data_IF_070217277904
#
_entry.id   IF_070217277904
#
_cell.length_a   1.000
_cell.length_b   1.000
_cell.length_c   1.000
_cell.angle_alpha   90.00
_cell.angle_beta   90.00
_cell.angle_gamma   90.00
#
_symmetry.space_group_name_H-M   'P 1'
#
loop_
_entity.id
_entity.type
_entity.pdbx_description
1 polymer ?
#
# COMPACT_ATOMS: atom_id res chain seq x y z
N UNK A 1 1.93 -13.32 -27.60
CA UNK A 1 1.12 -11.69 -26.91
C UNK A 1 -0.60 -11.58 -27.96
N UNK A 2 -0.57 -12.34 -28.79
CA UNK A 2 -2.04 -11.78 -29.36
C UNK A 2 -3.03 -12.78 -28.76
N UNK A 3 -2.10 -13.96 -28.64
CA UNK A 3 -3.55 -14.84 -27.40
C UNK A 3 -4.08 -14.85 -26.60
N UNK A 4 -3.25 -14.12 -25.52
CA UNK A 4 -3.28 -13.17 -24.18
C UNK A 4 -4.52 -11.96 -24.31
N UNK A 5 -4.91 -11.88 -25.47
CA UNK A 5 -5.47 -10.52 -25.66
C UNK A 5 -6.67 -11.73 -26.55
N UNK A 6 -6.67 -12.34 -27.00
CA UNK A 6 -7.99 -13.17 -27.82
C UNK A 6 -8.38 -13.87 -26.20
N UNK A 7 -7.99 -13.83 -25.15
CA UNK A 7 -8.33 -14.61 -23.83
C UNK A 7 -9.07 -13.12 -23.19
N UNK A 8 -8.98 -12.47 -23.03
CA UNK A 8 -9.99 -11.27 -22.06
C UNK A 8 -10.96 -11.09 -23.01
N UNK A 9 -11.23 -11.62 -23.77
CA UNK A 9 -12.80 -11.28 -24.85
C UNK A 9 -13.75 -12.64 -24.57
N UNK A 10 -13.02 -13.30 -23.78
CA UNK A 10 -13.99 -14.67 -23.23
C UNK A 10 -14.57 -14.31 -21.96
N UNK A 11 -16.42 -13.40 -21.96
CA UNK A 11 -16.97 -13.00 -20.69
C UNK A 11 -16.86 -14.47 -20.01
N UNK A 12 -16.84 -14.55 -18.58
CA UNK A 12 -17.74 -15.46 -18.08
C UNK A 12 -18.19 -15.19 -16.46
N UNK A 13 -19.92 -15.05 -17.59
CA UNK A 13 -20.62 -14.56 -16.57
C UNK A 13 -20.74 -15.27 -15.64
N UNK A 14 -20.80 -16.94 -15.47
CA UNK A 14 -20.99 -17.37 -14.56
C UNK A 14 -20.22 -17.94 -12.84
N UNK A 15 -18.57 -17.52 -13.90
CA UNK A 15 -18.07 -17.19 -12.85
C UNK A 15 -17.83 -15.57 -12.31
N UNK A 16 -18.03 -15.17 -12.46
CA UNK A 16 -18.19 -13.31 -12.29
C UNK A 16 -19.66 -13.45 -11.33
N UNK A 17 -20.79 -14.45 -11.81
CA UNK A 17 -21.64 -14.41 -10.73
C UNK A 17 -21.45 -15.20 -8.87
N UNK A 18 -21.18 -16.22 -9.24
CA UNK A 18 -20.20 -17.23 -8.15
C UNK A 18 -19.40 -16.10 -7.47
N UNK A 19 -18.63 -15.32 -8.02
CA UNK A 19 -17.64 -14.45 -7.19
C UNK A 19 -18.54 -13.78 -6.23
N UNK A 20 -19.67 -12.79 -6.70
CA UNK A 20 -20.32 -11.78 -7.08
C UNK A 20 -21.26 -12.32 -5.32
N UNK A 21 -22.00 -13.27 -5.65
CA UNK A 21 -22.40 -14.40 -4.42
C UNK A 21 -21.42 -14.43 -3.09
N UNK A 22 -19.99 -14.83 -3.77
CA UNK A 22 -19.28 -15.20 -2.35
C UNK A 22 -18.80 -13.97 -1.58
N UNK A 23 -18.91 -12.73 -2.41
CA UNK A 23 -18.72 -11.63 -1.81
C UNK A 23 -19.83 -11.02 -0.57
N UNK A 24 -21.04 -11.26 -1.30
CA UNK A 24 -22.48 -10.75 -0.51
C UNK A 24 -22.10 -11.53 0.46
N UNK A 25 -21.80 -12.97 0.66
CA UNK A 25 -22.07 -14.42 1.85
C UNK A 25 -21.28 -14.22 2.57
N UNK A 26 -19.86 -13.43 1.98
CA UNK A 26 -18.79 -13.31 3.03
C UNK A 26 -18.01 -12.02 2.85
N UNK A 27 -18.78 -10.71 3.30
CA UNK A 27 -18.37 -9.04 3.22
C UNK A 27 -16.84 -9.07 3.93
N UNK A 28 -16.54 -8.34 3.39
CA UNK A 28 -14.75 -7.92 4.40
C UNK A 28 -15.45 -7.09 5.26
N UNK A 29 -14.90 -6.87 6.28
CA UNK A 29 -15.36 -6.18 7.29
C UNK A 29 -14.21 -5.41 8.52
N UNK A 30 -13.72 -4.59 8.92
CA UNK A 30 -13.06 -4.03 9.76
C UNK A 30 -13.80 -2.92 10.80
N UNK A 31 -13.32 -2.67 11.90
CA UNK A 31 -13.03 -1.85 12.75
C UNK A 31 -13.65 -0.84 12.34
N UNK A 32 -14.61 0.46 12.31
CA UNK A 32 -15.00 1.20 11.58
C UNK A 32 -14.26 2.46 13.00
N UNK A 33 -14.40 2.24 14.11
CA UNK A 33 -13.86 3.19 15.38
C UNK A 33 -12.50 3.19 15.29
N UNK A 34 -11.67 2.62 14.97
CA UNK A 34 -10.28 2.57 14.81
C UNK A 34 -9.77 2.80 13.62
N UNK A 35 -8.56 3.49 14.00
CA UNK A 35 -7.03 3.95 12.58
C UNK A 35 -6.72 2.69 12.62
N UNK A 36 -7.13 1.83 11.14
CA UNK A 36 -6.83 0.70 10.59
C UNK A 36 -6.03 0.88 8.86
N UNK A 37 -5.15 -0.09 9.08
CA UNK A 37 -5.24 -0.34 7.67
C UNK A 37 -6.01 -0.08 6.26
N UNK A 38 -6.95 -0.60 6.40
CA UNK A 38 -8.16 -1.11 5.76
C UNK A 38 -8.92 0.36 5.57
N UNK A 39 -9.19 1.15 6.50
CA UNK A 39 -9.33 3.01 6.81
C UNK A 39 -8.61 3.83 5.90
N UNK A 40 -7.46 3.44 6.28
CA UNK A 40 -6.93 4.57 4.99
C UNK A 40 -6.45 4.11 3.57
N UNK A 41 -6.89 2.57 3.24
CA UNK A 41 -6.88 2.26 2.03
C UNK A 41 -8.36 2.79 1.51
N UNK A 42 -9.22 2.71 2.33
CA UNK A 42 -10.57 3.20 1.74
C UNK A 42 -11.24 4.31 1.34
N UNK A 43 -10.34 5.09 2.47
CA UNK A 43 -9.80 6.70 2.29
C UNK A 43 -8.79 7.21 0.84
N UNK A 44 -8.24 6.40 0.44
CA UNK A 44 -7.29 6.73 -0.73
C UNK A 44 -7.47 6.48 -1.76
N UNK A 45 -8.87 5.26 -1.76
CA UNK A 45 -9.46 5.12 -2.66
C UNK A 45 -10.82 6.21 -3.21
N UNK A 46 -11.53 6.99 -2.01
CA UNK A 46 -12.62 7.68 -2.08
C UNK A 46 -11.41 8.97 -2.77
N UNK A 47 -10.61 9.34 -2.21
CA UNK A 47 -9.76 10.67 -2.56
C UNK A 47 -9.51 10.48 -4.43
N UNK A 48 -8.98 9.34 -4.54
CA UNK A 48 -8.57 8.74 -5.96
C UNK A 48 -9.37 8.41 -6.94
N UNK A 49 -10.13 8.41 -6.45
CA UNK A 49 -11.83 7.64 -6.73
C UNK A 49 -11.15 6.17 -7.71
N UNK A 50 -10.04 5.63 -7.61
CA UNK A 50 -9.59 4.40 -8.08
C UNK A 50 -8.99 4.97 -9.21
N UNK A 51 -8.63 6.23 -9.30
CA UNK A 51 -7.25 6.37 -10.75
C UNK A 51 -6.02 6.32 -10.06
N UNK A 52 -5.31 5.67 -9.25
CA UNK A 52 -4.13 5.85 -9.16
C UNK A 52 -3.39 4.51 -9.48
N UNK A 53 -2.42 4.70 -9.23
CA UNK A 53 -0.95 3.49 -9.56
C UNK A 53 -0.98 3.19 -7.90
N UNK A 54 -1.33 1.90 -7.76
CA UNK A 54 -0.92 1.76 -6.04
C UNK A 54 0.27 0.78 -6.05
N UNK A 55 1.70 0.75 -5.71
CA UNK A 55 2.35 -0.04 -5.60
C UNK A 55 1.94 -0.56 -3.69
N UNK A 56 2.99 -2.06 -3.14
CA UNK A 56 2.98 -2.41 -1.98
C UNK A 56 3.77 -2.90 -2.08
N UNK A 57 4.51 -2.84 -1.00
CA UNK A 57 5.36 -4.01 0.07
C UNK A 57 4.78 -5.34 0.41
N UNK A 58 5.23 -6.39 1.00
CA UNK A 58 4.64 -7.24 1.43
C UNK A 58 4.16 -6.95 3.04
N UNK A 59 3.05 -7.60 3.49
CA UNK A 59 2.73 -7.82 4.43
C UNK A 59 1.48 -7.55 4.65
N UNK A 60 0.58 -7.42 5.47
CA UNK A 60 -1.19 -6.80 6.05
C UNK A 60 -1.30 -5.93 5.29
N UNK A 61 -0.70 -5.10 5.08
CA UNK A 61 -0.80 -3.68 3.93
C UNK A 61 -0.90 -3.90 2.67
N UNK A 62 -0.23 -5.02 2.46
CA UNK A 62 -0.28 -5.75 1.21
C UNK A 62 -1.92 -6.33 0.78
N UNK A 63 -2.13 -7.56 1.52
CA UNK A 63 -3.59 -7.98 1.71
C UNK A 63 -5.03 -7.05 1.46
N UNK A 64 -4.88 -5.83 2.35
CA UNK A 64 -5.37 -4.67 2.58
C UNK A 64 -5.63 -4.09 1.81
N UNK A 65 -4.61 -3.39 0.56
CA UNK A 65 -4.85 -2.99 -0.65
C UNK A 65 -5.38 -3.93 -1.79
N UNK A 66 -4.79 -4.65 -1.98
CA UNK A 66 -5.57 -5.89 -2.75
C UNK A 66 -7.40 -6.35 -2.12
N UNK A 67 -7.55 -6.22 -1.17
CA UNK A 67 -9.07 -6.65 -0.88
C UNK A 67 -9.72 -5.12 -0.61
N UNK A 68 -9.60 -3.73 -0.20
CA UNK A 68 -10.31 -2.67 0.02
C UNK A 68 -10.20 -1.41 -0.96
N UNK A 69 -8.69 -1.66 -1.75
CA UNK A 69 -8.70 -0.78 -3.01
C UNK A 69 -9.75 -1.48 -4.70
N UNK A 70 -10.39 -0.63 -4.85
CA UNK A 70 -11.35 -1.10 -6.49
C UNK A 70 -10.08 -0.45 -7.46
N UNK A 71 -9.56 -1.21 -7.69
CA UNK A 71 -8.60 -1.69 -9.38
C UNK A 71 -9.96 -0.95 -10.26
N UNK A 72 -9.86 -0.07 -11.04
CA UNK A 72 -10.56 -0.03 -12.31
C UNK A 72 -9.61 -0.04 -13.73
N UNK A 73 -8.43 -0.37 -13.61
CA UNK A 73 -7.39 -0.24 -14.89
C UNK A 73 -6.62 -1.52 -14.50
N UNK A 74 -6.31 -2.69 -15.54
CA UNK A 74 -5.26 -3.26 -15.33
C UNK A 74 -3.80 -2.92 -15.02
N UNK A 75 -3.00 -3.34 -14.91
CA UNK A 75 -1.30 -3.15 -14.38
C UNK A 75 -1.45 -1.72 -13.67
N UNK A 76 -2.43 -1.17 -12.47
CA UNK A 76 -2.96 -0.07 -11.62
C UNK A 76 -2.30 -0.94 -9.97
N UNK A 77 -1.67 -2.02 -9.78
CA UNK A 77 -1.76 -2.90 -8.59
C UNK A 77 -0.33 -3.33 -8.64
N UNK A 78 0.93 -2.35 -7.95
CA UNK A 78 2.20 -3.35 -8.74
C UNK A 78 2.77 -4.10 -7.30
N UNK A 79 2.85 -4.91 -7.20
CA UNK A 79 2.93 -5.84 -5.77
C UNK A 79 4.25 -7.37 -6.12
N UNK A 80 5.23 -7.63 -5.27
CA UNK A 80 5.91 -8.96 -5.40
C UNK A 80 4.91 -9.87 -4.58
N UNK A 81 4.03 -10.38 -5.29
CA UNK A 81 2.51 -11.13 -5.27
C UNK A 81 3.07 -12.96 -5.17
N UNK A 82 4.42 -13.30 -6.05
CA UNK A 82 5.19 -14.30 -6.07
C UNK A 82 5.71 -14.93 -5.16
N UNK A 83 6.84 -14.00 -4.87
CA UNK A 83 7.77 -14.46 -3.95
C UNK A 83 8.05 -13.22 -2.99
N UNK A 84 7.28 -12.16 -2.73
CA UNK A 84 6.96 -12.06 -1.27
C UNK A 84 8.21 -10.93 -0.78
N UNK A 85 8.67 -10.00 -1.91
CA UNK A 85 9.85 -9.07 -1.56
C UNK A 85 9.72 -8.15 -0.98
N UNK A 86 9.83 -8.12 0.55
CA UNK A 86 10.15 -6.71 1.12
C UNK A 86 11.34 -5.83 0.86
N UNK A 87 10.71 -4.81 0.92
CA UNK A 87 11.66 -3.35 -0.13
C UNK A 87 11.37 -3.22 -1.46
N UNK A 88 10.38 -4.04 -2.32
CA UNK A 88 10.12 -4.13 -3.25
C UNK A 88 8.77 -3.04 -3.96
N UNK A 89 8.41 -2.19 -2.85
CA UNK A 89 7.35 -1.47 -3.21
C UNK A 89 7.50 0.39 -3.73
N UNK A 90 8.79 0.65 -3.18
CA UNK A 90 9.04 2.08 -3.20
C UNK A 90 10.02 2.27 -4.40
N UNK A 91 10.83 1.39 -4.45
CA UNK A 91 11.65 0.97 -5.86
C UNK A 91 10.65 1.14 -6.98
N UNK A 92 9.39 0.71 -7.60
CA UNK A 92 8.28 0.37 -8.47
C UNK A 92 7.46 1.01 -8.04
N UNK A 93 7.10 1.88 -6.74
CA UNK A 93 6.41 3.21 -7.24
C UNK A 93 7.10 4.13 -7.99
N UNK A 94 8.73 4.41 -7.81
CA UNK A 94 9.64 5.34 -8.58
C UNK A 94 9.58 4.89 -9.81
N UNK A 95 10.04 3.83 -10.11
CA UNK A 95 9.49 3.02 -11.91
C UNK A 95 8.66 3.68 -12.17
N UNK A 96 7.51 2.87 -11.52
CA UNK A 96 5.89 3.44 -11.69
C UNK A 96 6.05 5.03 -12.23
N UNK A 97 6.16 5.78 -12.00
CA UNK A 97 6.26 7.38 -11.69
C UNK A 97 7.13 7.85 -12.90
N UNK A 98 8.19 7.34 -12.82
CA UNK A 98 8.56 7.30 -13.95
C UNK A 98 8.02 7.18 -15.43
N UNK A 99 7.66 5.94 -15.46
CA UNK A 99 6.54 5.55 -16.61
C UNK A 99 5.69 5.99 -16.76
N UNK A 100 4.89 6.69 -15.94
CA UNK A 100 3.46 7.10 -15.85
C UNK A 100 3.50 8.60 -15.03
N UNK A 101 4.31 9.63 -15.63
CA UNK A 101 4.48 10.54 -15.05
C UNK A 101 3.10 11.35 -14.69
N UNK A 102 1.98 11.13 -16.02
CA UNK A 102 0.77 11.62 -15.62
C UNK A 102 -0.07 11.01 -14.48
N UNK A 103 0.21 10.07 -13.88
CA UNK A 103 -0.80 9.26 -12.63
C UNK A 103 -0.27 9.78 -11.87
N UNK A 104 -1.32 9.52 -10.68
CA UNK A 104 -0.85 9.60 -9.08
C UNK A 104 -0.32 7.96 -9.01
N UNK A 105 0.74 8.32 -7.99
CA UNK A 105 1.44 6.47 -7.46
C UNK A 105 1.76 6.89 -6.20
N UNK A 106 1.28 5.78 -5.69
CA UNK A 106 1.06 5.54 -4.06
C UNK A 106 1.91 4.05 -3.56
N UNK A 107 2.66 4.36 -3.20
CA UNK A 107 3.39 2.86 -2.39
C UNK A 107 2.83 2.59 -0.76
N UNK A 108 2.69 1.61 -0.68
CA UNK A 108 1.68 1.63 0.86
C UNK A 108 2.80 0.07 1.32
N UNK A 109 3.34 0.34 2.30
CA UNK A 109 4.51 -0.16 2.77
C UNK A 109 4.08 -0.39 4.41
N UNK A 110 4.51 -1.55 5.12
CA UNK A 110 4.99 -1.93 6.68
C UNK A 110 5.63 -1.25 7.17
N UNK A 111 5.80 -0.53 8.51
CA UNK A 111 7.15 -0.30 9.29
C UNK A 111 8.47 -0.94 9.04
N UNK A 112 8.31 -2.22 9.26
CA UNK A 112 9.38 -3.55 8.61
C UNK A 112 9.82 -3.39 7.11
N UNK A 113 8.70 -3.26 5.94
CA UNK A 113 9.14 -2.76 4.91
C UNK A 113 10.19 -2.07 4.30
N UNK A 114 9.46 -0.55 5.16
CA UNK A 114 10.10 0.60 4.37
C UNK A 114 11.06 0.45 4.97
N UNK A 115 11.72 0.31 6.09
CA UNK A 115 13.18 -0.19 6.32
C UNK A 115 13.93 -0.60 5.56
N UNK A 116 13.24 -2.11 4.68
CA UNK A 116 14.49 -2.50 3.77
C UNK A 116 15.18 -1.74 2.58
N UNK A 117 14.31 -0.40 2.34
CA UNK A 117 14.23 0.15 1.06
C UNK A 117 14.25 1.94 0.88
N UNK A 118 14.47 2.15 2.30
CA UNK A 118 14.01 3.58 2.81
C UNK A 118 14.85 4.93 2.21
N UNK A 119 15.96 4.48 2.24
CA UNK A 119 17.18 4.77 1.69
C UNK A 119 16.64 5.63 -0.32
N UNK A 120 15.81 4.84 -0.80
CA UNK A 120 15.49 5.08 -1.82
C UNK A 120 14.41 6.30 -2.07
N UNK A 121 13.86 6.67 -0.96
CA UNK A 121 13.36 8.06 -0.78
C UNK A 121 14.27 9.23 -1.25
N UNK A 122 15.71 8.84 -0.46
CA UNK A 122 16.74 10.25 -1.96
C UNK A 122 16.69 9.89 -3.38
N UNK A 123 16.61 8.84 -3.77
CA UNK A 123 16.47 8.87 -4.97
C UNK A 123 14.92 9.31 -6.04
N UNK A 124 13.99 9.14 -5.13
CA UNK A 124 12.60 10.11 -5.46
C UNK A 124 12.69 11.19 -5.66
N UNK A 125 13.13 11.53 -4.40
CA UNK A 125 13.54 13.00 -4.50
C UNK A 125 14.10 13.93 -5.44
N UNK A 126 15.20 13.23 -5.76
CA UNK A 126 16.43 13.37 -6.98
C UNK A 126 15.74 13.56 -8.43
N UNK A 127 14.40 12.73 -8.50
CA UNK A 127 14.09 12.37 -9.48
C UNK A 127 12.47 13.51 -9.76
N UNK A 128 12.84 14.21 -8.47
CA UNK A 128 11.74 15.29 -8.58
C UNK A 128 10.30 15.46 -9.24
N UNK A 129 9.77 14.08 -8.88
CA UNK A 129 7.83 13.76 -9.28
C UNK A 129 7.57 13.41 -7.80
N UNK A 130 5.84 13.80 -8.22
CA UNK A 130 5.01 13.74 -6.71
C UNK A 130 5.05 12.25 -6.91
N UNK A 131 5.22 11.48 -5.28
CA UNK A 131 4.88 10.46 -4.70
C UNK A 131 4.62 10.32 -3.36
N UNK A 132 3.47 9.67 -3.42
CA UNK A 132 2.82 9.40 -1.77
C UNK A 132 3.56 8.39 -1.23
N UNK A 133 4.36 7.69 -0.48
CA UNK A 133 5.08 6.76 0.33
C UNK A 133 4.12 6.82 1.75
N UNK A 134 3.04 5.99 1.78
CA UNK A 134 2.48 5.25 3.00
C UNK A 134 3.45 4.56 3.65
N UNK A 135 3.59 4.82 4.84
CA UNK A 135 4.09 3.61 6.10
C UNK A 135 3.20 3.38 7.31
N UNK A 136 2.46 2.52 7.20
CA UNK A 136 1.51 1.80 8.34
C UNK A 136 2.28 1.10 9.48
N UNK A 137 2.61 2.35 10.31
CA UNK A 137 3.72 1.76 11.55
C UNK A 137 3.31 1.67 12.45
N UNK A 138 3.24 0.18 12.64
CA UNK A 138 2.23 -0.57 13.86
C UNK A 138 3.14 -1.50 14.44
N UNK A 139 4.32 -0.72 14.62
CA UNK A 139 5.55 -1.42 15.15
C UNK A 139 5.31 -3.31 15.35
N UNK A 140 5.00 -3.76 14.15
CA UNK A 140 5.35 -5.16 14.18
C UNK A 140 5.40 -5.59 12.89
N UNK A 141 5.99 -6.87 12.64
CA UNK A 141 5.89 -7.83 11.27
C UNK A 141 4.47 -8.26 11.17
N UNK A 142 3.68 -7.86 10.80
CA UNK A 142 2.54 -7.74 10.79
C UNK A 142 1.99 -8.82 10.43
N UNK A 143 1.72 -9.47 9.25
CA UNK A 143 1.63 -10.72 8.58
C UNK A 143 2.30 -12.22 9.50
N UNK A 144 3.36 -12.38 9.89
CA UNK A 144 4.26 -12.91 10.22
C UNK A 144 3.68 -12.79 11.88
N UNK A 145 3.21 -12.26 12.78
CA UNK A 145 2.39 -11.73 14.11
C UNK A 145 1.18 -12.78 13.63
N UNK A 146 0.42 -12.48 12.53
CA UNK A 146 -1.04 -13.04 12.29
C UNK A 146 -0.71 -14.33 12.28
N UNK A 147 0.98 -14.71 11.79
CA UNK A 147 0.51 -16.27 11.30
C UNK A 147 0.84 -17.20 12.73
N UNK A 148 1.99 -16.47 13.58
CA UNK A 148 1.90 -17.14 15.09
C UNK A 148 0.91 -17.18 15.75
N UNK A 149 -0.18 -15.93 15.65
CA UNK A 149 -1.19 -16.05 16.43
C UNK A 149 -2.04 -17.18 15.92
N UNK A 150 -2.43 -17.12 14.85
CA UNK A 150 -3.34 -18.34 14.33
C UNK A 150 -3.02 -19.71 14.35
N UNK A 151 -1.45 -20.41 13.86
CA UNK A 151 -1.12 -21.60 13.67
C UNK A 151 -0.32 -21.72 14.71
N UNK A 152 0.37 -21.02 15.35
CA UNK A 152 1.41 -21.32 16.80
C UNK A 152 1.07 -21.08 18.27
N UNK A 153 -0.09 -20.97 18.71
CA UNK A 153 -0.93 -21.11 19.83
C UNK A 153 0.05 -19.70 20.57
N UNK A 154 -0.29 -18.37 19.83
CA UNK A 154 0.41 -16.91 20.23
C UNK A 154 1.91 -17.39 20.65
N UNK A 155 2.89 -18.57 19.99
CA UNK A 155 4.31 -18.12 20.23
C UNK A 155 5.09 -16.90 19.96
N UNK A 156 5.00 -16.00 20.03
CA UNK A 156 5.17 -14.91 19.45
C UNK A 156 7.11 -14.85 19.49
N UNK A 157 7.69 -14.83 18.18
CA UNK A 157 8.90 -14.42 18.49
C UNK A 157 9.57 -13.17 17.07
N UNK A 158 10.71 -12.24 17.61
CA UNK A 158 11.32 -11.38 16.28
C UNK A 158 10.35 -10.82 15.93
N UNK A 159 8.81 -10.56 16.09
CA UNK A 159 7.92 -9.74 15.31
C UNK A 159 7.68 -8.73 15.61
N UNK A 160 8.44 -7.66 17.06
CA UNK A 160 7.82 -6.79 17.57
C UNK A 160 9.41 -5.64 16.79
N UNK A 161 8.91 -4.82 16.34
CA UNK A 161 9.68 -3.25 15.97
C UNK A 161 9.65 -2.25 16.88
N UNK A 162 9.94 -2.76 18.02
CA UNK A 162 9.77 -1.84 18.97
C UNK A 162 10.79 -1.04 19.46
N UNK A 163 12.03 -0.04 18.34
CA UNK A 163 12.80 0.81 18.31
C UNK A 163 12.42 2.13 18.03
N UNK A 164 13.01 2.84 18.32
CA UNK A 164 13.07 4.50 18.42
C UNK A 164 13.26 5.16 17.04
N UNK A 165 12.79 4.01 15.95
CA UNK A 165 13.05 5.22 14.51
C UNK A 165 11.98 5.84 14.18
N UNK A 166 12.46 6.98 13.64
CA UNK A 166 11.53 7.87 13.38
C UNK A 166 11.73 8.36 12.11
N UNK A 167 10.64 7.54 11.40
CA UNK A 167 10.30 7.63 9.73
C UNK A 167 10.04 9.25 9.42
N UNK A 168 9.24 9.82 10.13
CA UNK A 168 9.26 11.27 9.41
C UNK A 168 10.99 12.17 9.26
N UNK A 169 11.73 12.01 10.82
CA UNK A 169 12.70 12.94 10.42
C UNK A 169 13.79 12.30 9.59
N UNK A 170 13.78 11.01 9.60
CA UNK A 170 14.58 9.83 8.69
C UNK A 170 14.03 10.56 7.19
N UNK A 171 12.94 10.97 6.42
CA UNK A 171 12.33 11.35 5.46
C UNK A 171 12.60 12.09 4.99
N UNK A 172 12.75 13.49 6.04
CA UNK A 172 12.59 14.92 5.93
C UNK A 172 14.41 15.01 5.84
N UNK A 173 15.08 14.03 6.62
CA UNK A 173 16.85 13.96 6.60
C UNK A 173 17.21 13.95 4.93
N UNK A 174 16.44 12.99 4.30
CA UNK A 174 16.61 12.79 2.93
C UNK A 174 15.82 13.57 2.17
N UNK A 175 15.84 14.53 2.11
CA UNK A 175 14.58 16.18 1.60
C UNK A 175 13.55 15.70 0.89
N UNK A 176 12.45 14.80 1.47
CA UNK A 176 11.52 14.42 1.33
C UNK A 176 10.38 15.31 1.99
N UNK A 177 9.13 15.82 1.97
CA UNK A 177 8.19 16.15 2.95
C UNK A 177 7.56 14.85 3.61
N UNK A 178 7.53 14.95 5.20
CA UNK A 178 7.22 14.01 6.07
C UNK A 178 5.78 14.74 6.50
N UNK A 179 5.03 13.87 6.91
CA UNK A 179 3.70 13.53 7.95
C UNK A 179 3.50 12.78 8.72
N UNK A 180 3.10 12.84 10.19
CA UNK A 180 2.59 11.86 11.21
C UNK A 180 0.97 12.07 11.15
N UNK A 181 0.47 11.15 10.81
CA UNK A 181 -0.94 10.74 11.29
C UNK A 181 -1.19 9.79 12.46
N UNK A 182 -1.64 10.26 13.49
CA UNK A 182 -2.19 9.31 14.49
C UNK A 182 -3.57 9.11 14.77
N UNK A 183 -4.57 9.58 14.15
CA UNK A 183 -5.66 10.01 14.13
C UNK A 183 -7.05 9.81 13.02
N UNK A 184 -7.75 9.37 13.25
CA UNK A 184 -8.55 8.83 11.91
C UNK A 184 -9.05 10.14 10.79
N UNK A 185 -9.43 11.21 11.61
CA UNK A 185 -9.79 12.05 11.35
C UNK A 185 -8.30 12.97 10.18
N UNK A 186 -7.62 12.78 10.81
CA UNK A 186 -6.28 13.44 10.08
C UNK A 186 -6.08 12.52 9.09
N UNK A 187 -6.54 11.59 8.59
CA UNK A 187 -6.09 10.91 7.79
C UNK A 187 -6.77 11.30 5.78
N UNK A 188 -7.66 11.50 6.24
CA UNK A 188 -8.11 12.75 4.90
C UNK A 188 -7.60 14.05 4.07
N UNK A 189 -7.75 14.61 5.25
CA UNK A 189 -6.73 15.92 4.96
C UNK A 189 -5.15 15.53 4.93
N UNK A 190 -4.40 14.39 5.59
CA UNK A 190 -2.82 14.52 5.40
C UNK A 190 -2.63 13.72 3.72
N UNK A 191 -3.84 13.01 3.20
CA UNK A 191 -3.41 12.14 1.91
C UNK A 191 -3.56 13.40 0.69
N UNK A 192 -4.92 14.18 1.04
CA UNK A 192 -4.84 15.18 0.11
C UNK A 192 -3.97 16.34 0.13
N UNK A 193 -3.56 16.65 1.10
CA UNK A 193 -2.10 17.95 1.54
C UNK A 193 -1.21 16.97 0.80
N UNK A 194 -0.84 16.07 0.82
CA UNK A 194 0.05 15.12 0.11
C UNK A 194 0.07 14.91 -1.17
N UNK A 195 -0.95 14.53 -1.77
CA UNK A 195 -1.36 14.63 -3.29
C UNK A 195 -1.30 15.55 -3.96
N UNK A 196 -1.44 17.38 -3.17
CA UNK A 196 -1.10 18.08 -3.51
C UNK A 196 0.17 19.12 -3.55
N UNK A 197 0.99 18.16 -3.53
CA UNK A 197 2.44 18.65 -3.67
C UNK A 197 3.14 18.37 -4.55
N UNK A 198 3.83 19.19 -5.14
CA UNK A 198 4.54 18.22 -6.64
C UNK A 198 5.91 17.66 -6.50
N UNK A 199 6.10 16.72 -4.84
CA UNK A 199 7.41 16.60 -4.83
C UNK A 199 7.07 15.36 -3.82
N UNK A 200 8.03 14.12 -3.68
CA UNK A 200 7.92 12.97 -2.81
C UNK A 200 7.26 13.45 -1.28
N UNK A 201 6.73 12.73 -1.11
CA UNK A 201 5.78 12.63 0.51
C UNK A 201 5.70 11.63 1.31
N UNK A 202 5.47 11.92 2.80
CA UNK A 202 6.15 9.82 3.63
C UNK A 202 4.94 10.12 4.36
#
# INVERSE_FOLDING_TARGET
>A
LGDVYKRQEEQHPEWIEHIQEMKAKYPLTYDHSQLTGPYIIEKLYEITKGDAIISTDVGQHQMWSAQYFKYKEPRTFLTSGGLGTMGYGLGAAIGAKMGRPDKTVVNIAGDGCFRMNMNEIATAVRCHKQLLQIVMNNHVLGMVRQWQTLFYDHRYSHTVLDDAVDFVKISEGMGAKAFRVTKMEEVEPAIRKALAMDEPVV
#
